data_IF_470813867656
#
_entry.id   IF_470813867656
#
_cell.length_a   1.000
_cell.length_b   1.000
_cell.length_c   1.000
_cell.angle_alpha   90.00
_cell.angle_beta   90.00
_cell.angle_gamma   90.00
#
_symmetry.space_group_name_H-M   'P 1'
#
loop_
_entity.id
_entity.type
_entity.pdbx_description
1 polymer ?
#
# COMPACT_ATOMS: atom_id res chain seq x y z
N UNK A 1 -17.20 -11.42 -12.05
CA UNK A 1 -16.91 -11.37 -9.96
C UNK A 1 -15.87 -9.43 -10.88
N UNK A 2 -16.70 -8.59 -11.11
CA UNK A 2 -15.83 -7.53 -11.42
C UNK A 2 -14.82 -7.18 -10.60
N UNK A 3 -13.58 -6.61 -11.16
CA UNK A 3 -12.45 -5.92 -10.25
C UNK A 3 -13.32 -4.89 -9.33
N UNK A 4 -12.53 -4.62 -8.46
CA UNK A 4 -13.30 -3.05 -7.93
C UNK A 4 -12.08 -2.58 -7.29
N UNK A 5 -11.97 -1.08 -8.46
CA UNK A 5 -10.78 -0.34 -8.21
C UNK A 5 -11.61 0.67 -6.97
N UNK A 6 -10.85 0.93 -5.89
CA UNK A 6 -11.19 2.46 -5.25
C UNK A 6 -9.79 3.23 -5.27
N UNK A 7 -10.39 4.30 -5.70
CA UNK A 7 -9.05 5.53 -5.54
C UNK A 7 -9.46 6.12 -4.23
N UNK A 8 -8.25 6.45 -3.61
CA UNK A 8 -7.97 7.44 -2.36
C UNK A 8 -6.98 8.37 -2.34
N UNK A 9 -7.47 9.13 -2.36
CA UNK A 9 -6.46 10.29 -2.00
C UNK A 9 -6.47 11.06 -0.32
N UNK A 10 -4.86 10.72 0.59
CA UNK A 10 -4.61 10.91 1.37
C UNK A 10 -3.40 11.99 1.41
N UNK A 11 -3.83 12.94 2.41
CA UNK A 11 -3.18 13.81 3.17
C UNK A 11 -2.04 13.45 3.78
N UNK A 12 -0.75 14.06 3.68
CA UNK A 12 0.26 14.50 4.56
C UNK A 12 0.08 14.58 6.44
N UNK A 13 0.60 13.23 7.18
CA UNK A 13 0.47 13.14 8.12
C UNK A 13 -0.99 12.64 8.40
N UNK A 14 -1.67 11.66 7.73
CA UNK A 14 -3.18 11.30 7.93
C UNK A 14 -3.00 9.67 7.51
N UNK A 15 -3.83 8.91 8.43
CA UNK A 15 -4.50 7.41 8.18
C UNK A 15 -5.58 7.52 7.60
N UNK A 16 -5.71 6.20 6.66
CA UNK A 16 -7.16 5.89 6.49
C UNK A 16 -6.77 4.26 6.72
N UNK A 17 -8.07 3.62 6.81
CA UNK A 17 -8.13 2.07 7.20
C UNK A 17 -9.40 1.50 5.74
N UNK A 18 -8.47 0.72 4.69
CA UNK A 18 -9.42 -0.01 3.86
C UNK A 18 -9.62 -1.22 4.84
N UNK A 19 -10.96 -1.21 4.69
CA UNK A 19 -11.96 -2.59 5.24
C UNK A 19 -12.12 -3.51 4.38
N UNK A 20 -12.63 -4.71 4.63
CA UNK A 20 -13.14 -5.39 4.07
C UNK A 20 -12.59 -6.02 2.44
N UNK A 21 -11.00 -6.03 2.50
CA UNK A 21 -10.28 -6.35 1.42
C UNK A 21 -10.26 -8.00 1.12
N UNK A 22 -10.38 -8.38 0.11
CA UNK A 22 -10.41 -9.76 -0.14
C UNK A 22 -8.97 -10.32 -0.87
N UNK A 23 -8.43 -11.29 -0.35
CA UNK A 23 -7.63 -11.58 -0.82
C UNK A 23 -7.75 -12.62 -2.58
N UNK A 24 -6.67 -12.38 -3.39
CA UNK A 24 -5.40 -11.58 -3.32
C UNK A 24 -6.27 -10.16 -3.92
N UNK A 25 -5.11 -9.35 -3.52
CA UNK A 25 -5.22 -7.56 -3.25
C UNK A 25 -4.31 -7.12 -4.04
N UNK A 26 -4.21 -5.71 -4.95
CA UNK A 26 -3.23 -5.25 -5.77
C UNK A 26 -3.16 -3.68 -4.85
N UNK A 27 -2.48 -3.62 -4.01
CA UNK A 27 -2.34 -1.86 -4.09
C UNK A 27 -1.45 -0.90 -4.69
N UNK A 28 -1.77 -0.28 -5.27
CA UNK A 28 -1.04 0.97 -6.16
C UNK A 28 -0.32 2.01 -4.95
N UNK A 29 0.47 2.77 -5.04
CA UNK A 29 0.61 4.01 -4.70
C UNK A 29 1.52 5.17 -5.58
N UNK A 30 0.71 6.55 -5.75
CA UNK A 30 1.41 7.42 -6.15
C UNK A 30 1.33 8.77 -5.43
N UNK A 31 2.07 9.12 -5.80
CA UNK A 31 2.49 10.99 -5.24
C UNK A 31 1.65 11.69 -6.68
N UNK A 32 0.89 12.93 -5.85
CA UNK A 32 0.44 13.58 -6.76
C UNK A 32 1.77 14.49 -7.78
N UNK A 33 3.23 14.56 -7.13
CA UNK A 33 3.99 14.94 -7.31
C UNK A 33 5.24 14.55 -7.96
N UNK A 34 4.65 13.37 -8.54
CA UNK A 34 5.69 12.22 -8.83
C UNK A 34 7.04 11.69 -7.92
N UNK A 35 7.22 12.39 -7.11
CA UNK A 35 8.15 11.81 -6.23
C UNK A 35 8.23 10.53 -5.81
N UNK A 36 9.41 10.16 -4.61
CA UNK A 36 9.77 8.89 -4.31
C UNK A 36 8.82 8.70 -3.14
N UNK A 37 8.33 7.61 -3.40
CA UNK A 37 8.02 6.88 -1.80
C UNK A 37 8.84 5.34 -1.11
N UNK A 38 8.91 5.42 0.26
CA UNK A 38 9.65 4.25 0.57
C UNK A 38 8.03 3.68 1.34
N UNK A 39 7.66 2.90 0.99
CA UNK A 39 6.73 2.16 1.21
C UNK A 39 7.65 0.76 2.54
N UNK A 40 6.90 0.49 3.84
CA UNK A 40 6.95 0.02 4.69
C UNK A 40 6.11 -1.09 5.27
N UNK A 41 5.91 -2.01 5.27
CA UNK A 41 4.40 -3.01 5.33
C UNK A 41 5.08 -3.74 6.78
N UNK A 42 4.13 -3.76 7.93
CA UNK A 42 4.21 -4.04 9.27
C UNK A 42 3.04 -4.93 9.53
N UNK A 43 3.04 -6.53 9.92
CA UNK A 43 2.27 -7.24 10.36
C UNK A 43 1.94 -6.55 11.82
N UNK A 44 0.63 -6.14 12.04
CA UNK A 44 0.39 -4.89 13.19
C UNK A 44 -0.23 -5.86 14.12
N UNK A 45 -1.28 -6.64 13.52
CA UNK A 45 -2.48 -7.60 14.56
C UNK A 45 -2.99 -8.69 13.30
N UNK A 46 -3.65 -9.87 14.04
CA UNK A 46 -4.15 -11.02 12.94
C UNK A 46 -5.33 -10.26 12.20
N UNK A 47 -4.76 -10.42 10.98
CA UNK A 47 -5.71 -9.65 9.75
C UNK A 47 -5.39 -8.61 9.48
N UNK A 48 -5.06 -7.76 10.08
CA UNK A 48 -4.17 -6.40 9.78
C UNK A 48 -2.82 -6.03 9.01
N UNK A 49 -2.58 -5.63 8.46
CA UNK A 49 -1.33 -5.46 7.89
C UNK A 49 -1.14 -3.43 7.81
N UNK A 50 -0.67 -2.65 8.22
CA UNK A 50 0.06 -1.36 8.52
C UNK A 50 0.58 -1.03 7.59
N UNK A 51 1.08 0.08 6.28
CA UNK A 51 1.67 -0.01 5.61
C UNK A 51 1.52 1.44 5.86
N UNK A 52 3.01 1.98 6.05
CA UNK A 52 3.72 3.14 6.49
C UNK A 52 4.13 4.04 4.92
N UNK A 53 3.77 4.80 4.58
CA UNK A 53 4.67 5.44 3.24
C UNK A 53 4.86 6.88 3.72
N UNK A 54 6.52 6.77 3.17
CA UNK A 54 7.37 7.94 3.32
C UNK A 54 8.17 8.09 2.05
N UNK A 55 7.88 9.78 2.18
CA UNK A 55 8.70 10.55 1.13
C UNK A 55 10.10 10.04 1.08
N UNK A 56 10.85 9.84 0.00
CA UNK A 56 11.99 9.64 -0.26
C UNK A 56 12.77 10.10 -1.88
N UNK A 57 14.16 10.44 -1.44
CA UNK A 57 15.23 10.39 -2.88
C UNK A 57 15.65 9.67 -2.81
N UNK A 58 15.71 8.75 -2.11
CA UNK A 58 16.20 7.20 -3.19
C UNK A 58 15.66 6.24 -3.51
N UNK A 59 15.92 6.17 -4.90
CA UNK A 59 15.54 5.23 -5.67
C UNK A 59 15.63 3.90 -5.39
N UNK A 60 16.36 3.52 -4.89
CA UNK A 60 16.05 2.37 -4.71
C UNK A 60 15.65 1.40 -3.08
N UNK A 61 15.27 2.11 -2.91
CA UNK A 61 13.88 2.37 -2.15
C UNK A 61 12.17 2.95 -2.50
N UNK A 62 12.46 3.67 -3.36
CA UNK A 62 10.76 3.79 -4.04
C UNK A 62 10.54 2.36 -4.31
N UNK A 63 8.83 2.15 -4.06
CA UNK A 63 7.93 1.10 -4.24
C UNK A 63 6.65 1.86 -4.59
N UNK A 64 5.80 1.17 -6.01
CA UNK A 64 4.70 1.93 -6.21
C UNK A 64 3.45 0.86 -6.24
N UNK A 65 3.65 -0.28 -5.85
CA UNK A 65 2.70 -1.32 -5.66
C UNK A 65 2.79 -2.20 -4.56
N UNK A 66 2.18 -2.51 -3.97
CA UNK A 66 2.18 -3.93 -2.46
C UNK A 66 1.22 -5.14 -3.17
N UNK A 67 1.24 -5.94 -3.55
CA UNK A 67 0.57 -7.09 -3.36
C UNK A 67 0.25 -8.04 -1.99
N UNK A 68 -0.77 -8.53 -2.08
CA UNK A 68 -1.25 -9.04 -1.01
C UNK A 68 -1.48 -10.79 -1.82
N UNK A 69 -1.13 -12.00 -1.54
CA UNK A 69 -1.71 -13.66 -2.01
C UNK A 69 -2.58 -13.87 -1.15
N UNK A 70 -3.51 -14.95 -1.92
CA UNK A 70 -4.22 -15.72 -0.88
C UNK A 70 -4.18 -16.28 0.08
N UNK A 71 -2.52 -16.48 0.20
CA UNK A 71 -1.78 -17.07 1.48
C UNK A 71 -1.89 -16.13 2.45
N UNK A 72 -2.04 -14.86 2.36
CA UNK A 72 -1.30 -13.62 2.73
C UNK A 72 0.01 -13.37 2.70
N UNK A 73 0.81 -13.79 1.99
CA UNK A 73 2.20 -13.43 1.58
C UNK A 73 2.24 -11.67 0.87
N UNK A 74 2.98 -11.53 1.47
CA UNK A 74 2.94 -9.62 1.19
C UNK A 74 4.41 -9.83 0.43
N UNK A 75 4.25 -8.72 -0.69
CA UNK A 75 5.11 -8.36 -1.22
C UNK A 75 5.25 -7.06 -2.02
N UNK A 76 6.29 -6.33 -2.05
CA UNK A 76 6.71 -4.98 -2.59
C UNK A 76 7.26 -4.78 -3.78
N UNK A 77 6.53 -4.69 -5.11
CA UNK A 77 7.09 -4.04 -5.93
C UNK A 77 7.24 -2.55 -6.64
#
# INVERSE_FOLDING_TARGET
>A
MVDKTVLLVIDVASQVSLQGLSTPTNVTFYRQDRGLLMVTPRSSAQGTLEVTLQETTDFAMDRTALRIENNGAVYLN
#
